data_IF_834740769080
#
_entry.id   IF_834740769080
#
_cell.length_a   1.000
_cell.length_b   1.000
_cell.length_c   1.000
_cell.angle_alpha   90.00
_cell.angle_beta   90.00
_cell.angle_gamma   90.00
#
_symmetry.space_group_name_H-M   'P 1'
#
loop_
_entity.id
_entity.type
_entity.pdbx_description
1 polymer ?
#
# COMPACT_ATOMS: atom_id res chain seq x y z
N UNK A 1 2.30 5.83 -4.45
CA UNK A 1 2.44 4.46 -3.06
C UNK A 1 1.64 3.57 -3.98
N UNK A 2 0.12 3.79 -4.18
CA UNK A 2 -0.54 3.05 -4.62
C UNK A 2 -0.71 1.80 -5.33
N UNK A 3 0.40 2.10 -6.81
CA UNK A 3 1.01 1.02 -7.47
C UNK A 3 1.81 0.21 -7.15
N UNK A 4 2.83 0.47 -6.45
CA UNK A 4 3.20 -0.46 -5.77
C UNK A 4 2.66 -1.68 -4.60
N UNK A 5 2.12 -0.95 -4.16
CA UNK A 5 0.95 -1.99 -3.28
C UNK A 5 0.27 -3.04 -3.91
N UNK A 6 -0.55 -2.18 -5.13
CA UNK A 6 -1.15 -2.92 -5.95
C UNK A 6 -0.36 -4.87 -6.25
N UNK A 7 0.54 -4.23 -6.78
CA UNK A 7 1.63 -5.06 -7.39
C UNK A 7 2.34 -5.98 -6.36
N UNK A 8 2.95 -5.39 -5.25
CA UNK A 8 3.17 -6.48 -3.79
C UNK A 8 2.08 -7.17 -3.49
N UNK A 9 0.94 -7.08 -3.07
CA UNK A 9 -0.55 -7.55 -2.97
C UNK A 9 -0.67 -8.35 -3.84
N UNK A 10 -0.29 -8.36 -5.08
CA UNK A 10 -0.30 -9.83 -6.11
C UNK A 10 0.28 -10.93 -5.69
N UNK A 11 1.86 -10.25 -5.75
CA UNK A 11 2.90 -10.80 -5.33
C UNK A 11 2.33 -11.88 -4.14
N UNK A 12 1.98 -11.25 -2.92
CA UNK A 12 1.49 -12.06 -1.73
C UNK A 12 0.27 -13.03 -1.92
N UNK A 13 -0.75 -12.76 -2.85
CA UNK A 13 -1.60 -13.24 -3.15
C UNK A 13 -1.09 -14.63 -4.26
N UNK A 14 -0.17 -14.72 -4.85
CA UNK A 14 0.13 -15.53 -5.61
C UNK A 14 0.96 -16.74 -4.93
N UNK A 15 1.67 -15.90 -3.72
CA UNK A 15 2.41 -16.75 -3.31
C UNK A 15 1.51 -17.97 -2.06
N UNK A 16 0.19 -17.02 -1.69
CA UNK A 16 -0.69 -17.89 -0.99
C UNK A 16 -1.39 -19.20 -2.00
N UNK A 17 -1.56 -18.54 -3.11
CA UNK A 17 -1.99 -19.52 -3.95
C UNK A 17 -0.98 -21.11 -4.60
N UNK A 18 0.10 -20.55 -4.75
CA UNK A 18 1.22 -21.55 -5.01
C UNK A 18 1.07 -22.11 -3.70
N UNK A 19 0.99 -21.78 -2.38
CA UNK A 19 1.22 -22.78 -1.03
C UNK A 19 0.00 -23.66 -1.12
N UNK A 20 -1.50 -23.03 -1.52
CA UNK A 20 -2.90 -23.77 -1.51
C UNK A 20 -2.75 -24.95 -2.27
N UNK A 21 -2.04 -24.49 -3.55
CA UNK A 21 -2.03 -25.91 -4.24
C UNK A 21 -0.54 -26.29 -3.51
N UNK A 22 0.28 -26.72 -2.80
CA UNK A 22 0.91 -27.35 -2.60
C UNK A 22 2.02 -27.19 -3.14
N UNK A 23 2.28 -26.07 -4.59
CA UNK A 23 3.10 -26.09 -5.51
C UNK A 23 5.09 -25.49 -4.70
N UNK A 24 4.58 -24.64 -3.39
CA UNK A 24 5.56 -24.42 -2.86
C UNK A 24 4.95 -24.46 -1.01
N UNK A 25 6.46 -25.60 -0.37
CA UNK A 25 6.17 -25.98 0.82
C UNK A 25 6.54 -24.30 1.64
N UNK A 26 5.74 -24.01 2.62
CA UNK A 26 6.07 -23.17 3.88
C UNK A 26 7.61 -22.90 4.20
N UNK A 27 7.56 -24.20 4.47
CA UNK A 27 9.23 -24.61 4.99
C UNK A 27 10.60 -24.26 3.95
N UNK A 28 9.87 -23.92 2.51
CA UNK A 28 11.07 -24.32 1.79
C UNK A 28 11.58 -22.74 1.42
N UNK A 29 13.32 -22.61 1.54
CA UNK A 29 13.98 -21.37 1.33
C UNK A 29 13.55 -20.55 0.00
N UNK A 30 12.73 -21.50 -1.08
CA UNK A 30 12.07 -20.53 -2.19
C UNK A 30 10.75 -19.59 -1.51
N UNK A 31 10.05 -20.38 -1.18
CA UNK A 31 8.63 -19.66 -0.31
C UNK A 31 9.45 -18.70 0.66
N UNK A 32 10.39 -18.90 1.56
CA UNK A 32 10.96 -17.49 2.45
C UNK A 32 11.54 -16.35 1.61
N UNK A 33 12.44 -16.65 0.83
CA UNK A 33 12.72 -15.92 -0.44
C UNK A 33 11.46 -14.81 -0.82
N UNK A 34 10.48 -15.50 -1.47
CA UNK A 34 9.31 -15.34 -2.26
C UNK A 34 8.69 -14.39 -1.25
N UNK A 35 8.78 -14.39 0.12
CA UNK A 35 7.80 -13.99 1.26
C UNK A 35 8.41 -12.45 1.77
N UNK A 36 9.64 -12.65 1.77
CA UNK A 36 10.33 -11.40 2.16
C UNK A 36 10.68 -10.48 0.83
N UNK A 37 10.65 -10.60 -0.44
CA UNK A 37 9.87 -10.17 -1.93
C UNK A 37 8.69 -9.25 -1.56
N UNK A 38 7.62 -10.53 -1.32
CA UNK A 38 6.35 -10.10 -1.62
C UNK A 38 6.02 -9.29 -0.24
N UNK A 39 7.17 -9.05 1.14
CA UNK A 39 6.80 -8.45 2.00
C UNK A 39 7.05 -6.60 2.43
N UNK A 40 8.39 -6.73 0.93
CA UNK A 40 9.57 -5.72 1.24
C UNK A 40 8.41 -4.21 1.62
N UNK A 41 7.74 -3.88 0.52
CA UNK A 41 7.04 -2.73 0.51
C UNK A 41 6.40 -2.75 1.47
N UNK A 42 5.68 -4.04 2.41
CA UNK A 42 4.74 -3.44 3.26
C UNK A 42 5.54 -3.45 4.63
N UNK A 43 6.99 -4.24 4.70
CA UNK A 43 7.76 -3.91 5.74
C UNK A 43 8.35 -2.19 5.66
N UNK A 44 8.59 -1.74 4.76
CA UNK A 44 9.16 -0.54 3.99
C UNK A 44 7.87 0.46 4.49
N UNK A 45 7.17 0.18 4.65
CA UNK A 45 5.88 1.12 4.61
C UNK A 45 6.30 2.73 5.41
N UNK A 46 7.29 2.33 6.40
CA UNK A 46 7.00 4.08 6.82
C UNK A 46 8.04 4.60 5.86
N UNK A 47 9.11 4.62 5.16
CA UNK A 47 10.32 4.71 4.60
C UNK A 47 8.98 5.49 3.13
N UNK A 48 7.89 4.68 2.73
CA UNK A 48 7.72 5.06 1.17
C UNK A 48 6.87 6.44 1.62
N UNK A 49 6.01 6.17 3.00
CA UNK A 49 5.08 7.04 3.60
C UNK A 49 5.79 8.36 4.16
N UNK A 50 7.11 7.99 4.78
CA UNK A 50 8.04 9.35 4.39
C UNK A 50 8.46 10.30 3.11
N UNK A 51 8.92 9.87 2.08
CA UNK A 51 8.43 10.21 0.87
C UNK A 51 7.32 10.97 0.81
N UNK A 52 6.26 10.39 0.83
CA UNK A 52 5.17 10.71 0.33
C UNK A 52 4.33 12.27 1.52
N UNK A 53 4.72 12.27 2.68
CA UNK A 53 4.63 13.02 3.52
C UNK A 53 5.57 14.41 3.74
N UNK A 54 6.53 14.09 3.10
CA UNK A 54 7.47 14.64 2.99
C UNK A 54 7.31 15.80 1.67
N UNK A 55 6.47 15.31 0.79
CA UNK A 55 5.98 15.92 -0.43
C UNK A 55 4.69 16.89 -0.24
N UNK A 56 3.91 16.27 0.86
CA UNK A 56 2.46 16.84 1.51
C UNK A 56 3.31 17.92 2.07
N UNK A 57 4.15 18.27 3.02
CA UNK A 57 4.49 18.97 4.15
C UNK A 57 5.31 20.03 3.79
N UNK A 58 5.92 19.82 2.37
CA UNK A 58 7.13 20.63 1.70
C UNK A 58 8.21 20.57 2.53
N UNK A 59 9.03 19.64 2.63
CA UNK A 59 10.14 19.04 3.58
C UNK A 59 11.17 18.39 2.63
N UNK A 60 12.34 18.34 3.32
CA UNK A 60 13.41 17.24 2.55
C UNK A 60 12.81 15.76 2.54
N UNK A 61 12.69 15.09 1.29
CA UNK A 61 12.55 13.98 1.10
C UNK A 61 13.70 12.80 1.70
N UNK A 62 14.76 12.92 1.42
CA UNK A 62 15.82 12.41 2.09
C UNK A 62 15.95 12.03 3.62
N UNK A 63 15.74 13.47 3.99
CA UNK A 63 15.73 13.63 5.89
C UNK A 63 14.60 12.79 6.24
N UNK A 64 13.49 12.78 5.24
CA UNK A 64 12.25 12.17 5.82
C UNK A 64 12.99 10.54 6.02
N UNK A 65 13.33 10.06 4.83
CA UNK A 65 13.64 8.68 4.83
C UNK A 65 14.68 8.23 5.86
N UNK A 66 15.58 9.11 5.85
CA UNK A 66 16.69 9.41 7.30
C UNK A 66 15.93 9.10 8.50
N UNK A 67 14.90 9.36 9.05
CA UNK A 67 13.63 9.47 9.60
C UNK A 67 13.18 8.00 10.42
N UNK A 68 12.79 7.80 8.93
CA UNK A 68 11.81 6.28 8.79
C UNK A 68 13.16 5.18 9.18
N UNK A 69 14.34 5.49 8.43
CA UNK A 69 15.86 4.65 8.64
C UNK A 69 15.80 4.61 10.48
N UNK A 70 15.91 5.82 10.92
CA UNK A 70 16.02 5.26 12.50
C UNK A 70 15.06 4.97 13.17
N UNK A 71 13.55 4.60 12.57
CA UNK A 71 12.52 4.05 13.48
C UNK A 71 12.53 2.49 12.97
N UNK A 72 13.34 2.05 11.70
CA UNK A 72 13.15 0.82 11.28
C UNK A 72 14.91 -0.03 11.39
N UNK A 73 15.51 0.99 12.47
CA UNK A 73 17.08 0.88 12.13
C UNK A 73 17.74 -0.62 12.92
N UNK A 74 18.06 -1.91 12.62
CA UNK A 74 18.19 -3.02 12.72
C UNK A 74 18.55 -2.97 14.12
N UNK A 75 20.03 -2.31 14.65
CA UNK A 75 20.25 -2.09 16.29
C UNK A 75 18.47 -1.47 17.00
N UNK A 76 18.15 -1.13 16.69
CA UNK A 76 16.69 -0.56 17.47
C UNK A 76 15.69 -1.09 17.21
N UNK A 77 15.76 -2.46 15.82
CA UNK A 77 14.77 -3.14 15.84
C UNK A 77 15.33 -4.02 17.08
N UNK A 78 16.77 -4.97 17.13
CA UNK A 78 17.17 -5.80 17.67
C UNK A 78 17.05 -5.59 19.50
N UNK A 79 17.46 -4.18 19.51
CA UNK A 79 17.11 -3.45 21.45
C UNK A 79 15.46 -3.88 21.34
N UNK A 80 14.34 -3.90 20.54
CA UNK A 80 12.75 -3.69 21.16
C UNK A 80 12.96 -5.43 20.95
N UNK A 81 13.20 -6.38 20.24
CA UNK A 81 13.32 -7.60 20.06
C UNK A 81 13.39 -8.35 21.44
N UNK A 82 14.89 -7.98 22.19
CA UNK A 82 15.64 -8.18 23.22
C UNK A 82 14.61 -7.34 24.77
N UNK A 83 13.87 -6.76 24.57
CA UNK A 83 12.88 -6.26 25.78
C UNK A 83 14.20 -5.54 26.76
N UNK A 84 15.04 -5.47 26.29
CA UNK A 84 16.29 -4.52 27.45
C UNK A 84 15.29 -3.07 27.28
N UNK A 85 15.91 -2.38 28.76
CA UNK A 85 15.43 -1.09 28.73
C UNK A 85 16.37 -0.43 28.08
N UNK A 86 16.22 0.54 27.05
CA UNK A 86 17.29 1.40 26.56
C UNK A 86 16.63 3.20 26.52
N UNK A 87 18.05 4.17 26.94
CA UNK A 87 17.53 5.09 27.21
C UNK A 87 18.50 6.02 26.33
N UNK A 88 18.05 7.14 25.71
CA UNK A 88 18.86 8.15 25.44
C UNK A 88 18.75 9.57 26.15
N UNK A 89 20.29 10.15 26.75
CA UNK A 89 20.56 11.20 27.31
C UNK A 89 19.84 10.33 28.65
N UNK A 90 19.69 9.72 29.39
CA UNK A 90 19.02 9.45 30.40
C UNK A 90 17.88 9.58 30.70
N UNK A 91 16.88 9.89 29.24
CA UNK A 91 15.12 9.62 29.53
C UNK A 91 14.94 8.37 28.50
N UNK A 92 14.21 7.46 29.15
CA UNK A 92 13.52 6.20 28.97
C UNK A 92 13.23 6.79 27.19
N UNK A 93 13.38 5.25 26.44
CA UNK A 93 12.99 5.44 25.43
C UNK A 93 11.64 4.34 25.45
N UNK A 94 10.62 4.42 24.61
CA UNK A 94 10.01 3.03 24.74
C UNK A 94 10.71 1.91 23.48
N UNK A 95 9.96 1.04 24.22
CA UNK A 95 10.34 -0.18 23.16
C UNK A 95 9.39 -0.79 22.23
N UNK A 96 9.23 0.24 21.14
CA UNK A 96 8.29 -0.24 20.06
C UNK A 96 8.37 -0.53 18.86
N UNK A 97 8.29 -1.54 18.33
CA UNK A 97 8.24 -2.47 16.61
C UNK A 97 7.52 -0.95 16.00
N UNK A 98 8.11 -0.28 14.75
CA UNK A 98 7.71 0.67 13.64
C UNK A 98 7.44 0.31 12.69
N UNK A 99 8.09 -1.35 12.29
CA UNK A 99 7.85 -1.77 10.84
C UNK A 99 6.08 -1.75 10.28
N UNK A 100 5.90 -1.50 9.32
CA UNK A 100 4.13 -1.58 8.38
C UNK A 100 3.62 -0.70 9.73
N UNK A 101 4.05 0.36 10.42
CA UNK A 101 3.46 1.38 11.09
C UNK A 101 2.90 2.59 10.53
N UNK A 102 2.02 3.68 10.20
CA UNK A 102 1.80 4.67 9.51
C UNK A 102 1.72 5.95 10.34
N UNK A 103 1.11 6.08 11.21
CA UNK A 103 0.75 7.18 12.06
C UNK A 103 2.40 8.17 12.61
N UNK A 104 3.08 7.04 13.37
CA UNK A 104 4.79 7.73 14.03
C UNK A 104 5.37 8.17 12.71
N UNK A 105 5.32 7.58 11.63
CA UNK A 105 6.25 8.31 10.41
C UNK A 105 5.71 9.83 9.81
N UNK A 106 4.40 9.83 9.73
CA UNK A 106 3.49 10.93 9.54
C UNK A 106 3.61 11.84 10.15
N UNK A 107 3.57 11.56 11.45
CA UNK A 107 3.86 12.97 12.32
C UNK A 107 5.08 13.05 12.78
N UNK A 108 6.44 12.19 12.31
CA UNK A 108 7.34 12.69 12.55
C UNK A 108 7.99 13.45 10.99
N UNK A 109 7.84 13.39 10.26
CA UNK A 109 7.49 14.26 9.03
C UNK A 109 6.70 15.69 9.12
N UNK A 110 5.88 15.44 9.80
CA UNK A 110 5.06 16.85 9.84
C UNK A 110 6.07 17.47 11.02
N UNK A 111 6.71 17.36 12.09
CA UNK A 111 7.27 17.69 12.80
C UNK A 111 8.69 18.13 12.42
N UNK A 112 9.27 17.11 11.60
CA UNK A 112 10.18 17.53 10.47
C UNK A 112 10.45 18.85 9.96
N UNK A 113 8.84 19.25 9.36
CA UNK A 113 8.72 20.38 8.31
C UNK A 113 8.59 21.46 9.30
N UNK A 114 8.67 21.53 10.57
CA UNK A 114 8.92 22.77 10.96
C UNK A 114 10.19 23.46 11.69
N UNK A 115 10.99 21.84 11.61
CA UNK A 115 11.91 22.02 12.65
C UNK A 115 13.41 22.52 11.32
N UNK A 116 13.05 21.87 10.28
CA UNK A 116 13.64 22.38 8.78
C UNK A 116 13.29 23.39 8.61
N UNK A 117 12.45 24.26 9.09
CA UNK A 117 12.51 25.63 8.44
C UNK A 117 12.81 26.89 9.94
N UNK A 118 13.25 25.93 10.59
CA UNK A 118 13.79 26.40 12.18
C UNK A 118 15.30 26.40 11.84
N UNK A 119 15.71 25.36 11.72
CA UNK A 119 17.34 24.89 11.11
C UNK A 119 17.52 26.04 9.94
N UNK A 120 16.84 26.02 9.03
CA UNK A 120 17.26 27.07 7.88
C UNK A 120 17.91 28.66 8.29
N UNK A 121 16.54 29.01 9.58
CA UNK A 121 16.42 30.40 9.73
C UNK A 121 17.80 30.55 10.99
N UNK A 122 18.19 29.71 11.47
CA UNK A 122 19.23 29.64 12.63
C UNK A 122 20.81 29.46 12.04
N UNK A 123 20.59 28.83 10.70
CA UNK A 123 21.91 28.58 10.38
C UNK A 123 22.36 29.08 9.38
N UNK A 124 23.68 30.03 9.08
CA UNK A 124 24.71 30.86 8.28
C UNK A 124 25.02 30.13 6.73
N UNK A 125 24.36 30.98 6.00
CA UNK A 125 24.62 30.69 4.82
C UNK A 125 25.43 29.70 3.97
N UNK A 126 27.01 30.39 4.61
CA UNK A 126 28.03 29.54 4.65
C UNK A 126 27.84 27.79 4.92
N UNK A 127 27.53 27.50 6.26
CA UNK A 127 27.21 26.35 6.40
C UNK A 127 26.48 25.82 6.30
N UNK A 128 25.00 26.22 5.48
CA UNK A 128 23.38 25.91 5.73
C UNK A 128 23.98 24.02 5.13
N UNK A 129 24.09 23.73 4.00
CA UNK A 129 24.87 22.97 3.35
C UNK A 129 24.83 21.19 4.34
N UNK A 130 25.60 21.28 5.36
CA UNK A 130 25.91 20.57 5.89
C UNK A 130 24.89 20.76 7.27
N UNK A 131 24.84 21.77 8.06
CA UNK A 131 24.34 22.21 9.43
C UNK A 131 23.08 22.18 9.51
N UNK A 132 22.42 22.72 8.48
CA UNK A 132 20.74 22.42 8.78
C UNK A 132 20.52 21.16 8.30
N UNK A 133 20.80 20.08 7.72
CA UNK A 133 20.57 18.79 7.81
C UNK A 133 21.02 18.05 9.17
N UNK A 134 21.82 18.19 9.28
CA UNK A 134 22.46 17.69 10.85
C UNK A 134 21.63 18.24 12.16
N UNK A 135 21.25 19.39 12.28
CA UNK A 135 20.19 19.89 13.00
C UNK A 135 19.04 19.15 13.08
N UNK A 136 18.35 19.13 11.85
CA UNK A 136 16.73 18.83 11.61
C UNK A 136 16.70 17.49 12.43
N UNK A 137 17.83 16.38 11.94
CA UNK A 137 17.93 15.16 12.11
C UNK A 137 18.15 15.02 13.56
N UNK A 138 19.13 15.63 14.42
CA UNK A 138 19.47 15.87 15.99
C UNK A 138 18.36 16.08 16.82
N UNK A 139 17.67 16.83 16.22
CA UNK A 139 16.29 17.68 16.71
C UNK A 139 15.19 16.15 16.66
N UNK A 140 15.28 15.71 15.34
CA UNK A 140 13.71 14.99 14.97
C UNK A 140 13.95 13.54 15.56
N UNK A 141 14.94 12.99 15.05
CA UNK A 141 15.27 11.64 15.36
C UNK A 141 14.54 11.30 16.98
N UNK A 142 15.90 12.44 18.14
CA UNK A 142 15.41 11.71 19.74
C UNK A 142 14.14 12.11 19.65
N UNK A 143 12.97 13.20 19.54
CA UNK A 143 12.04 13.51 19.49
C UNK A 143 11.05 12.22 19.23
N UNK A 144 11.00 11.81 17.62
CA UNK A 144 10.77 11.06 17.09
C UNK A 144 11.03 9.37 18.12
N UNK A 145 11.74 9.10 18.18
CA UNK A 145 11.55 7.74 19.24
C UNK A 145 11.19 8.30 20.64
N UNK A 146 11.02 9.37 21.12
CA UNK A 146 10.86 9.61 22.85
C UNK A 146 9.09 9.89 23.11
N UNK A 147 8.94 10.51 21.62
CA UNK A 147 7.46 10.98 21.64
C UNK A 147 6.73 10.99 20.67
N UNK A 148 7.08 11.09 19.54
CA UNK A 148 6.04 11.52 18.59
C UNK A 148 6.06 9.43 17.98
N UNK A 149 6.94 8.35 18.28
CA UNK A 149 6.70 7.36 17.74
C UNK A 149 5.52 6.77 19.14
N UNK A 150 6.16 6.77 20.43
CA UNK A 150 5.08 6.38 20.98
C UNK A 150 3.66 6.69 21.07
N UNK A 151 3.52 8.20 21.06
CA UNK A 151 2.29 8.51 20.79
C UNK A 151 1.18 8.00 19.58
N UNK A 152 2.05 7.92 18.86
CA UNK A 152 1.78 7.87 17.03
C UNK A 152 0.98 6.31 17.48
N UNK A 153 1.96 5.18 18.08
CA UNK A 153 1.47 3.96 18.64
C UNK A 153 0.07 3.60 19.82
N UNK A 154 0.06 5.04 20.59
CA UNK A 154 -1.19 4.53 21.57
C UNK A 154 -1.96 4.94 21.18
N UNK A 155 -2.32 5.96 19.63
CA UNK A 155 -3.43 6.14 19.12
C UNK A 155 -3.94 5.08 18.28
N UNK A 156 -3.24 4.41 17.47
CA UNK A 156 -3.23 2.89 16.95
C UNK A 156 -3.53 2.25 18.44
N UNK A 157 -3.00 1.74 19.39
CA UNK A 157 -3.36 0.54 20.46
C UNK A 157 -4.65 1.22 21.22
N UNK A 158 -4.88 2.35 21.34
CA UNK A 158 -6.35 3.33 21.58
C UNK A 158 -7.54 2.40 20.52
N UNK A 159 -7.23 2.69 19.22
CA UNK A 159 -8.34 2.01 18.52
C UNK A 159 -8.19 0.44 18.81
N UNK A 160 -7.38 -0.53 19.22
CA UNK A 160 -7.20 -2.00 19.36
C UNK A 160 -7.83 -2.15 20.46
N UNK A 161 -7.80 -1.41 22.01
CA UNK A 161 -8.43 -1.23 23.19
C UNK A 161 -9.98 -0.93 22.88
N UNK A 162 -10.52 -0.05 22.16
CA UNK A 162 -11.92 -0.04 21.85
C UNK A 162 -12.37 -1.15 21.00
N UNK A 163 -11.61 -2.16 20.50
CA UNK A 163 -12.68 -3.37 19.99
C UNK A 163 -12.65 -4.71 20.33
N UNK A 164 -10.86 -4.51 22.06
CA UNK A 164 -11.21 -5.45 23.14
C UNK A 164 -12.00 -5.06 23.95
N UNK A 165 -12.71 -4.02 24.49
CA UNK A 165 -13.76 -3.80 24.81
C UNK A 165 -14.81 -3.99 24.25
N UNK A 166 -14.97 -3.75 22.98
CA UNK A 166 -16.38 -4.01 22.40
C UNK A 166 -16.62 -6.03 22.56
N UNK A 167 -15.58 -6.46 22.04
CA UNK A 167 -15.46 -7.92 22.17
C UNK A 167 -16.11 -8.47 23.24
N UNK A 168 -15.61 -7.62 24.47
CA UNK A 168 -16.31 -8.13 26.17
C UNK A 168 -17.17 -7.71 26.16
N UNK A 169 -17.98 -7.13 25.57
CA UNK A 169 -19.51 -6.03 25.78
C UNK A 169 -20.46 -6.62 25.32
N UNK A 170 -19.87 -6.29 23.93
CA UNK A 170 -21.23 -6.64 22.78
C UNK A 170 -21.60 -7.83 22.37
N UNK A 171 -20.89 -8.60 22.98
CA UNK A 171 -20.83 -10.76 22.48
C UNK A 171 -20.93 -10.42 21.08
N UNK A 172 -21.56 -10.96 20.35
CA UNK A 172 -21.88 -11.34 18.93
C UNK A 172 -22.05 -10.01 17.88
N UNK A 173 -22.72 -8.78 18.96
CA UNK A 173 -22.51 -7.91 18.06
C UNK A 173 -21.11 -7.40 17.35
N UNK A 174 -19.84 -7.56 18.49
CA UNK A 174 -18.73 -7.06 17.80
C UNK A 174 -18.09 -7.09 16.58
N UNK A 175 -18.67 -8.76 16.24
CA UNK A 175 -17.94 -8.99 15.04
C UNK A 175 -18.58 -8.47 13.61
N UNK A 176 -20.15 -7.48 13.44
CA UNK A 176 -20.53 -6.74 12.71
C UNK A 176 -19.71 -5.43 12.64
N UNK A 177 -19.52 -5.20 13.75
CA UNK A 177 -19.33 -3.65 13.91
C UNK A 177 -17.72 -3.66 13.64
N UNK A 178 -16.96 -4.63 13.97
CA UNK A 178 -15.66 -4.70 13.62
C UNK A 178 -15.41 -4.94 11.97
N UNK A 179 -16.40 -5.84 11.44
CA UNK A 179 -16.22 -5.76 9.89
C UNK A 179 -16.94 -4.61 9.30
N UNK A 180 -17.65 -3.88 9.79
CA UNK A 180 -18.24 -2.27 9.07
C UNK A 180 -16.77 -1.36 9.13
N UNK A 181 -16.30 -1.70 10.22
CA UNK A 181 -14.91 -0.93 10.72
C UNK A 181 -13.75 -1.17 9.74
N UNK A 182 -13.27 -2.24 9.73
CA UNK A 182 -12.25 -2.68 9.02
C UNK A 182 -11.64 -2.34 8.01
N UNK A 183 -12.56 -2.04 6.92
CA UNK A 183 -11.79 -1.62 5.68
C UNK A 183 -11.36 0.02 5.60
N UNK A 184 -12.04 0.75 6.84
CA UNK A 184 -11.47 2.24 7.07
C UNK A 184 -10.31 2.15 8.05
N UNK A 185 -10.08 1.62 9.20
CA UNK A 185 -8.64 0.49 9.72
C UNK A 185 -7.88 0.42 8.56
N UNK A 186 -8.10 -0.31 7.65
CA UNK A 186 -7.12 -0.81 6.58
C UNK A 186 -6.70 0.05 5.67
N UNK A 187 -7.57 1.50 5.42
CA UNK A 187 -6.99 2.20 4.82
C UNK A 187 -5.85 3.06 5.84
N UNK A 188 -6.10 3.47 6.85
CA UNK A 188 -5.26 3.93 7.75
C UNK A 188 -3.98 3.37 7.72
N UNK A 189 -3.93 2.15 7.76
CA UNK A 189 -2.78 1.21 7.92
C UNK A 189 -2.79 0.73 9.45
N UNK A 190 -3.75 1.21 10.36
CA UNK A 190 -4.10 0.56 11.33
C UNK A 190 -4.04 -1.02 11.83
N UNK A 191 -4.33 -1.42 10.93
CA UNK A 191 -5.00 -2.92 11.18
C UNK A 191 -3.84 -4.04 11.86
N UNK A 192 -2.74 -3.37 11.62
CA UNK A 192 -1.63 -4.21 12.06
C UNK A 192 -1.20 -4.08 14.10
N UNK A 193 -2.06 -2.59 14.11
CA UNK A 193 -2.40 -2.51 15.52
C UNK A 193 -3.28 -3.70 16.25
N UNK A 194 -3.77 -4.75 15.59
CA UNK A 194 -4.81 -5.62 16.20
C UNK A 194 -3.94 -6.77 16.27
N UNK A 195 -2.44 -7.23 16.04
CA UNK A 195 -1.70 -8.28 16.35
C UNK A 195 -1.67 -8.58 17.62
N UNK A 196 -1.73 -7.30 18.68
CA UNK A 196 -1.46 -7.92 19.70
C UNK A 196 -2.63 -8.80 20.48
N UNK A 197 -3.83 -8.25 19.76
CA UNK A 197 -5.47 -8.93 20.51
C UNK A 197 -5.34 -10.31 19.62
N UNK A 198 -5.13 -10.42 18.24
CA UNK A 198 -5.23 -11.84 17.97
C UNK A 198 -3.94 -12.77 18.44
N UNK A 199 -3.19 -12.11 18.76
CA UNK A 199 -2.00 -13.14 19.64
C UNK A 199 -2.59 -13.32 21.10
N UNK A 200 -3.14 -12.58 22.12
CA UNK A 200 -3.71 -12.74 23.11
C UNK A 200 -4.61 -13.83 22.71
N UNK A 201 -6.21 -13.84 21.72
CA UNK A 201 -6.70 -14.54 21.46
C UNK A 201 -6.62 -15.74 21.26
N UNK A 202 -5.23 -15.80 20.31
CA UNK A 202 -4.94 -17.25 20.52
C UNK A 202 -4.07 -18.30 21.69
N UNK A 203 -3.37 -17.55 22.40
CA UNK A 203 -2.77 -17.44 23.61
C UNK A 203 -4.19 -17.94 24.59
N UNK A 204 -5.17 -17.45 24.99
CA UNK A 204 -6.25 -17.47 25.37
C UNK A 204 -6.90 -19.09 25.26
N UNK A 205 -7.57 -18.80 23.76
CA UNK A 205 -8.56 -19.33 23.52
C UNK A 205 -8.51 -20.65 22.53
N UNK A 206 -6.94 -20.51 21.70
CA UNK A 206 -6.63 -21.47 21.32
C UNK A 206 -7.22 -21.01 19.43
N UNK A 207 -8.08 -19.88 19.25
CA UNK A 207 -8.62 -19.02 18.00
C UNK A 207 -8.70 -17.86 18.38
N UNK A 208 -8.54 -17.42 17.09
CA UNK A 208 -9.37 -16.08 17.44
C UNK A 208 -10.96 -16.28 16.41
N UNK A 209 -11.54 -15.15 17.39
CA UNK A 209 -13.49 -15.18 17.29
C UNK A 209 -13.40 -14.10 16.48
N UNK A 210 -12.55 -12.84 16.21
CA UNK A 210 -13.57 -11.75 16.20
C UNK A 210 -11.86 -10.67 14.76
N UNK A 211 -10.89 -10.59 14.95
CA UNK A 211 -10.03 -10.10 14.28
C UNK A 211 -10.02 -10.81 12.81
N UNK A 212 -9.92 -12.37 12.66
CA UNK A 212 -9.76 -12.67 11.46
C UNK A 212 -10.89 -13.20 10.42
N UNK A 213 -12.15 -13.44 11.53
CA UNK A 213 -13.71 -13.83 10.95
C UNK A 213 -14.22 -12.21 10.31
N UNK A 214 -13.80 -11.00 10.89
CA UNK A 214 -14.66 -9.62 10.43
C UNK A 214 -13.41 -9.41 9.64
N UNK A 215 -11.83 -9.73 8.94
CA UNK A 215 -11.19 -9.98 8.10
C UNK A 215 -11.50 -10.21 6.66
N UNK A 216 -11.97 -11.63 7.00
CA UNK A 216 -13.16 -12.24 6.51
C UNK A 216 -14.29 -11.88 5.66
N UNK A 217 -15.08 -11.49 6.48
CA UNK A 217 -16.38 -10.52 5.84
C UNK A 217 -15.92 -9.10 5.14
N UNK A 218 -14.73 -8.69 5.73
CA UNK A 218 -14.73 -7.71 5.03
C UNK A 218 -13.80 -7.21 3.92
N UNK A 219 -12.38 -8.61 3.22
CA UNK A 219 -12.14 -8.88 2.43
C UNK A 219 -13.10 -9.07 1.65
N UNK A 220 -13.47 -10.13 1.44
CA UNK A 220 -14.76 -10.73 0.55
C UNK A 220 -15.74 -9.76 -0.27
N UNK A 221 -15.93 -8.73 0.90
CA UNK A 221 -17.32 -7.81 0.66
C UNK A 221 -16.74 -6.56 -0.29
N UNK A 222 -15.35 -6.61 0.40
CA UNK A 222 -14.56 -5.42 -1.14
C UNK A 222 -14.68 -6.13 -2.16
N UNK A 223 -13.94 -7.57 -2.15
CA UNK A 223 -14.05 -8.02 -3.59
C UNK A 223 -15.58 -8.41 -4.30
N UNK A 224 -16.53 -8.69 -3.89
CA UNK A 224 -17.84 -8.27 -4.22
C UNK A 224 -18.46 -6.83 -4.68
N UNK A 225 -18.05 -5.60 -3.82
CA UNK A 225 -18.57 -4.55 -4.60
C UNK A 225 -17.48 -3.73 -5.57
N UNK A 226 -16.07 -4.14 -6.02
CA UNK A 226 -15.72 -4.06 -6.86
C UNK A 226 -15.74 -4.74 -8.00
N UNK A 227 -16.29 -6.03 -8.07
CA UNK A 227 -16.61 -7.36 -9.01
C UNK A 227 -18.06 -6.07 -9.56
N UNK A 228 -18.89 -5.74 -8.82
CA UNK A 228 -19.97 -5.48 -9.48
C UNK A 228 -20.13 -4.08 -10.50
N UNK A 229 -18.60 -3.06 -9.78
CA UNK A 229 -18.38 -2.19 -10.63
C UNK A 229 -17.36 -2.59 -11.72
N UNK A 230 -16.78 -3.90 -11.86
CA UNK A 230 -16.61 -4.07 -13.07
C UNK A 230 -17.48 -4.44 -13.88
N UNK A 231 -18.65 -5.19 -13.36
CA UNK A 231 -19.78 -5.66 -14.17
C UNK A 231 -20.39 -4.63 -14.67
N UNK A 232 -20.83 -3.92 -13.64
CA UNK A 232 -21.30 -2.68 -14.32
C UNK A 232 -20.87 -1.43 -15.05
N UNK A 233 -19.46 -0.86 -14.96
CA UNK A 233 -18.85 -0.04 -15.92
C UNK A 233 -18.99 -0.29 -17.40
N UNK A 234 -19.13 0.90 -18.16
CA UNK A 234 -18.93 1.28 -19.52
C UNK A 234 -17.86 1.32 -20.13
N UNK A 235 -16.65 1.78 -18.87
CA UNK A 235 -15.64 2.51 -19.39
C UNK A 235 -14.65 0.65 -18.92
N UNK A 236 -14.20 0.14 -20.17
CA UNK A 236 -13.16 -0.80 -20.07
C UNK A 236 -11.83 -0.92 -19.67
N UNK A 237 -11.21 0.73 -19.21
CA UNK A 237 -10.13 0.89 -18.11
C UNK A 237 -10.93 0.14 -16.77
N UNK A 238 -11.75 0.74 -16.48
CA UNK A 238 -12.06 0.54 -14.96
C UNK A 238 -13.03 -0.68 -15.07
N UNK A 239 -13.48 -1.61 -15.92
CA UNK A 239 -13.78 -2.64 -15.78
C UNK A 239 -12.83 -3.83 -15.75
N UNK A 240 -11.69 -3.60 -16.63
CA UNK A 240 -10.61 -4.67 -16.16
C UNK A 240 -9.87 -4.74 -14.84
N UNK A 241 -9.86 -3.42 -14.02
CA UNK A 241 -9.18 -2.55 -13.27
C UNK A 241 -10.09 -3.01 -12.18
N UNK A 242 -11.62 -2.91 -12.07
CA UNK A 242 -12.32 -3.21 -10.69
C UNK A 242 -12.45 -4.93 -10.78
N UNK A 243 -12.54 -5.65 -12.22
CA UNK A 243 -12.79 -7.65 -12.39
C UNK A 243 -11.01 -8.02 -12.06
N UNK A 244 -10.36 -7.29 -12.06
CA UNK A 244 -9.02 -7.61 -11.44
C UNK A 244 -8.73 -7.51 -9.87
N UNK A 245 -8.76 -6.17 -9.41
CA UNK A 245 -8.89 -5.98 -8.37
C UNK A 245 -9.62 -6.76 -7.33
N UNK A 246 -11.39 -7.17 -7.67
CA UNK A 246 -11.73 -7.60 -7.04
C UNK A 246 -11.82 -8.81 -6.96
N UNK A 247 -11.06 -9.55 -7.44
CA UNK A 247 -10.76 -11.29 -7.74
C UNK A 247 -9.69 -11.39 -6.66
N UNK A 248 -8.72 -10.40 -6.73
CA UNK A 248 -7.32 -10.01 -6.04
C UNK A 248 -7.93 -10.10 -4.66
N UNK A 249 -8.93 -9.38 -4.24
CA UNK A 249 -9.44 -9.11 -2.89
C UNK A 249 -10.33 -10.40 -2.40
N UNK A 250 -11.04 -10.55 -3.33
CA UNK A 250 -11.48 -12.43 -2.64
C UNK A 250 -10.63 -13.59 -2.33
N UNK A 251 -9.57 -13.29 -2.80
CA UNK A 251 -8.09 -13.99 -2.27
C UNK A 251 -7.64 -13.50 -1.20
N UNK A 252 -7.70 -12.74 -0.55
CA UNK A 252 -7.55 -12.04 0.66
C UNK A 252 -6.97 -10.54 0.20
N UNK A 253 -6.27 -10.04 -0.77
CA UNK A 253 -5.53 -9.11 -1.25
C UNK A 253 -6.45 -7.59 -1.64
N UNK A 254 -6.54 -6.76 -0.67
CA UNK A 254 -8.23 -5.75 -0.78
C UNK A 254 -7.40 -4.50 -0.90
N UNK A 255 -5.76 -4.67 -1.31
CA UNK A 255 -5.21 -2.95 -1.11
C UNK A 255 -6.32 -2.37 -2.90
N UNK A 256 -6.27 -3.12 -3.75
CA UNK A 256 -6.49 -2.73 -5.10
C UNK A 256 -8.20 -1.91 -5.31
N UNK A 257 -8.85 -3.77 -4.62
CA UNK A 257 -10.27 -3.08 -4.48
C UNK A 257 -10.66 -1.68 -3.99
N UNK A 258 -9.52 -1.67 -2.75
CA UNK A 258 -9.72 -0.46 -2.07
C UNK A 258 -9.86 0.65 -1.94
N UNK A 259 -8.57 0.61 -2.44
CA UNK A 259 -7.87 2.09 -3.24
C UNK A 259 -8.10 2.33 -4.41
N UNK A 260 -8.27 1.19 -5.55
CA UNK A 260 -8.08 1.71 -6.38
C UNK A 260 -9.50 1.68 -7.79
N UNK A 261 -10.86 1.15 -6.75
CA UNK A 261 -12.22 1.15 -6.83
C UNK A 261 -13.16 1.22 -5.68
N UNK A 262 -13.10 0.75 -4.99
CA UNK A 262 -14.24 1.39 -3.75
C UNK A 262 -14.14 2.56 -2.99
N UNK A 263 -12.81 3.08 -2.56
CA UNK A 263 -12.57 4.55 -2.41
C UNK A 263 -12.86 5.34 -3.46
N UNK A 264 -12.27 4.85 -4.80
CA UNK A 264 -12.02 5.80 -5.84
C UNK A 264 -13.68 5.89 -6.33
N UNK A 265 -14.52 5.26 -5.86
CA UNK A 265 -16.07 5.49 -6.37
C UNK A 265 -16.65 5.94 -5.30
N UNK A 266 -16.33 5.59 -4.53
CA UNK A 266 -17.07 5.82 -2.85
C UNK A 266 -17.99 5.30 -2.70
N UNK A 267 -19.33 5.16 -3.28
CA UNK A 267 -20.39 4.25 -3.37
C UNK A 267 -20.19 3.15 -3.26
N UNK A 268 -19.58 2.29 -3.93
CA UNK A 268 -18.59 1.21 -3.62
C UNK A 268 -18.41 0.62 -2.17
N UNK A 269 -17.85 1.66 -1.96
CA UNK A 269 -17.40 1.29 -0.21
C UNK A 269 -18.44 0.96 0.73
N UNK A 270 -19.35 1.70 0.47
CA UNK A 270 -20.74 2.00 1.19
C UNK A 270 -21.49 0.28 1.04
N UNK A 271 -21.63 -0.25 -0.29
CA UNK A 271 -21.89 -1.54 -0.69
C UNK A 271 -20.70 -2.60 0.02
N UNK A 272 -19.47 -2.65 0.21
CA UNK A 272 -19.22 -3.29 0.29
C UNK A 272 -18.77 -3.52 2.23
N UNK A 273 -18.89 -2.24 3.11
CA UNK A 273 -19.75 -2.27 4.20
C UNK A 273 -20.38 -2.64 4.46
N UNK A 274 -21.50 -2.30 3.86
CA UNK A 274 -23.16 -3.65 3.82
C UNK A 274 -22.45 -4.66 3.95
N UNK A 275 -22.15 -5.23 2.97
CA UNK A 275 -21.77 -6.98 2.46
C UNK A 275 -21.46 -7.44 3.97
N UNK A 276 -20.01 -6.62 4.51
CA UNK A 276 -19.19 -7.21 5.60
C UNK A 276 -19.90 -7.40 6.60
N UNK A 277 -20.94 -6.10 7.18
CA UNK A 277 -21.40 -6.35 8.41
C UNK A 277 -22.78 -7.83 8.06
N UNK A 278 -23.36 -7.55 7.10
CA UNK A 278 -24.28 -8.77 6.79
C UNK A 278 -23.53 -9.86 7.33
N UNK A 279 -22.58 -10.28 6.54
CA UNK A 279 -21.80 -11.59 6.61
C UNK A 279 -21.55 -11.91 8.09
N UNK A 280 -20.71 -10.84 8.46
CA UNK A 280 -20.71 -10.95 10.13
C UNK A 280 -21.66 -10.73 11.23
N UNK A 281 -22.80 -10.19 11.12
CA UNK A 281 -23.94 -10.61 11.50
C UNK A 281 -23.84 -12.10 11.81
N UNK A 282 -23.74 -12.97 10.38
CA UNK A 282 -24.27 -14.46 10.38
C UNK A 282 -23.11 -15.16 11.05
N UNK A 283 -21.71 -14.96 10.67
CA UNK A 283 -20.55 -15.10 11.34
C UNK A 283 -20.10 -15.09 13.09
N UNK A 284 -21.12 -13.83 13.60
CA UNK A 284 -21.01 -13.72 14.99
C UNK A 284 -21.87 -14.86 15.45
N UNK A 285 -23.08 -14.37 15.10
CA UNK A 285 -24.43 -15.19 15.78
C UNK A 285 -23.55 -16.89 15.56
N UNK A 286 -23.40 -17.71 14.74
CA UNK A 286 -22.91 -18.83 14.26
C UNK A 286 -21.17 -18.99 15.20
N UNK A 287 -20.71 -18.18 16.14
CA UNK A 287 -19.31 -18.07 16.47
C UNK A 287 -18.46 -18.61 15.39
N UNK A 288 -18.17 -18.08 14.61
CA UNK A 288 -17.12 -18.40 13.49
C UNK A 288 -15.29 -18.13 13.98
N UNK A 289 -14.79 -18.98 13.93
CA UNK A 289 -13.58 -19.18 14.76
C UNK A 289 -12.38 -19.20 13.19
N UNK A 290 -11.24 -18.58 14.02
CA UNK A 290 -9.99 -18.69 13.05
C UNK A 290 -8.66 -19.57 13.70
N UNK A 291 -8.76 -20.53 13.49
CA UNK A 291 -7.54 -21.74 14.16
C UNK A 291 -5.60 -21.73 13.69
N UNK A 292 -5.52 -20.58 12.66
CA UNK A 292 -4.90 -19.97 11.67
C UNK A 292 -4.67 -18.79 11.78
N UNK A 293 -3.12 -18.03 11.68
CA UNK A 293 -2.95 -17.31 11.54
C UNK A 293 -2.66 -16.94 10.08
N UNK A 294 -3.41 -16.38 9.04
CA UNK A 294 -3.29 -15.99 7.54
C UNK A 294 -4.37 -14.66 7.35
N UNK A 295 -3.88 -14.18 6.23
CA UNK A 295 -4.79 -13.34 5.32
C UNK A 295 -6.00 -13.87 5.10
N UNK A 296 -6.87 -13.46 5.78
CA UNK A 296 -8.22 -13.81 5.59
C UNK A 296 -8.79 -14.19 3.93
N UNK A 297 -9.11 -15.01 3.46
CA UNK A 297 -9.54 -15.32 1.87
C UNK A 297 -9.91 -16.31 1.19
N UNK A 298 -10.32 -16.54 0.15
CA UNK A 298 -10.83 -17.54 -0.66
C UNK A 298 -9.97 -18.63 -0.12
N UNK A 299 -8.11 -18.16 -0.77
CA UNK A 299 -7.27 -18.84 -0.59
C UNK A 299 -6.81 -19.53 0.68
N UNK A 300 -7.08 -18.80 1.56
CA UNK A 300 -6.71 -19.42 3.21
C UNK A 300 -8.05 -19.89 4.10
N UNK A 301 -9.09 -20.07 3.39
CA UNK A 301 -10.14 -20.78 4.24
C UNK A 301 -9.90 -22.12 4.88
N UNK A 302 -9.15 -22.26 4.55
CA UNK A 302 -7.98 -23.68 5.73
C UNK A 302 -8.01 -23.45 7.11
N UNK A 303 -7.74 -22.18 7.37
CA UNK A 303 -7.42 -21.51 8.86
C UNK A 303 -8.51 -21.42 9.49
N UNK A 304 -9.92 -21.40 9.18
CA UNK A 304 -11.09 -22.02 10.04
C UNK A 304 -11.14 -23.60 10.03
N UNK A 305 -10.24 -24.22 10.21
CA UNK A 305 -10.47 -25.43 10.40
C UNK A 305 -9.77 -25.79 11.51
N UNK A 306 -10.55 -26.02 12.59
CA UNK A 306 -9.95 -26.47 13.90
C UNK A 306 -10.20 -28.14 14.08
N UNK A 307 -9.42 -28.29 15.16
CA UNK A 307 -9.26 -30.06 15.71
C UNK A 307 -11.19 -30.10 16.21
N UNK A 308 -11.84 -31.45 15.56
CA UNK A 308 -12.98 -32.08 16.06
C UNK A 308 -13.73 -31.22 15.84
N UNK A 309 -13.92 -30.12 14.93
CA UNK A 309 -15.03 -29.54 14.51
C UNK A 309 -14.90 -29.28 12.95
N UNK A 310 -14.21 -29.62 12.25
CA UNK A 310 -13.80 -29.59 10.61
C UNK A 310 -14.66 -29.51 9.72
N UNK A 311 -16.08 -29.54 10.13
CA UNK A 311 -16.94 -29.93 9.10
C UNK A 311 -18.07 -28.97 8.99
N UNK A 312 -18.37 -28.34 10.32
CA UNK A 312 -19.33 -27.05 10.64
C UNK A 312 -18.21 -25.60 10.48
N UNK A 313 -17.18 -25.16 11.11
CA UNK A 313 -16.74 -24.30 10.94
C UNK A 313 -16.28 -23.80 9.82
N UNK A 314 -15.80 -24.81 9.21
CA UNK A 314 -15.57 -24.05 7.66
C UNK A 314 -16.41 -24.10 6.93
N UNK A 315 -17.43 -24.58 7.06
CA UNK A 315 -19.43 -24.23 6.59
C UNK A 315 -19.67 -23.12 6.64
N UNK A 316 -19.17 -22.85 7.82
CA UNK A 316 -19.72 -21.31 8.67
C UNK A 316 -18.98 -20.46 7.71
N UNK A 317 -17.80 -20.67 7.79
CA UNK A 317 -16.91 -19.72 6.99
C UNK A 317 -16.84 -19.71 5.18
N UNK A 318 -17.50 -20.64 4.60
CA UNK A 318 -18.04 -20.91 3.28
C UNK A 318 -19.23 -20.15 2.95
N UNK A 319 -19.88 -19.84 4.03
CA UNK A 319 -21.50 -19.58 3.66
C UNK A 319 -21.60 -17.79 4.22
N UNK A 320 -20.42 -17.76 5.00
CA UNK A 320 -19.92 -16.09 5.54
C UNK A 320 -19.34 -15.79 4.01
N UNK A 321 -18.37 -16.23 3.21
CA UNK A 321 -17.69 -15.67 2.35
C UNK A 321 -19.21 -15.57 1.17
N UNK A 322 -19.56 -16.35 1.33
CA UNK A 322 -20.59 -16.45 -0.04
C UNK A 322 -22.05 -14.91 0.25
N UNK A 323 -22.24 -14.81 1.65
CA UNK A 323 -22.82 -13.84 2.31
C UNK A 323 -22.10 -12.36 1.64
N UNK A 324 -20.86 -12.77 1.80
CA UNK A 324 -20.15 -11.26 2.22
C UNK A 324 -20.33 -10.88 0.32
N UNK A 325 -19.74 -11.75 -0.56
CA UNK A 325 -19.56 -11.36 -1.56
C UNK A 325 -20.98 -11.36 -2.61
N UNK A 326 -21.81 -11.43 -2.13
CA UNK A 326 -23.04 -11.79 -3.07
C UNK A 326 -23.56 -10.34 -2.52
N UNK A 327 -23.70 -10.09 -1.10
CA UNK A 327 -24.64 -8.70 -0.34
C UNK A 327 -23.88 -7.83 -0.85
N UNK A 328 -22.50 -7.53 -1.03
CA UNK A 328 -22.02 -6.35 -0.80
C UNK A 328 -22.29 -6.44 -2.95
N UNK A 329 -21.81 -7.42 -3.56
CA UNK A 329 -22.17 -6.93 -5.45
C UNK A 329 -24.04 -6.46 -5.48
N UNK A 330 -24.68 -6.61 -4.72
CA UNK A 330 -26.29 -6.50 -4.67
C UNK A 330 -25.84 -5.33 -4.22
N UNK A 331 -25.44 -5.16 -2.67
CA UNK A 331 -25.57 -3.77 -2.54
C UNK A 331 -25.20 -2.61 -3.52
N UNK A 332 -23.87 -2.83 -3.73
CA UNK A 332 -22.83 -2.15 -5.14
C UNK A 332 -24.31 -1.82 -6.06
N UNK A 333 -24.52 -2.87 -6.58
CA UNK A 333 -25.49 -2.36 -7.77
C UNK A 333 -26.32 -2.16 -8.15
N UNK A 334 -27.47 -1.85 -7.05
CA UNK A 334 -28.35 -1.26 -6.09
C UNK A 334 -28.13 0.29 -6.34
N UNK A 335 -26.98 0.85 -5.15
CA UNK A 335 -26.44 1.82 -4.43
C UNK A 335 -26.19 2.28 -5.96
N UNK A 336 -25.05 1.61 -6.91
CA UNK A 336 -24.55 2.68 -8.27
C UNK A 336 -23.14 3.10 -7.76
N UNK A 337 -22.88 3.72 -9.32
CA UNK A 337 -21.45 4.36 -8.85
C UNK A 337 -21.33 5.38 -9.82
N UNK A 338 -20.80 6.38 -9.96
CA UNK A 338 -20.31 7.25 -11.08
C UNK A 338 -19.41 6.72 -11.76
N UNK A 339 -19.79 6.32 -12.94
CA UNK A 339 -18.97 5.39 -13.87
C UNK A 339 -18.30 7.12 -14.75
N UNK A 340 -16.51 6.76 -14.62
CA UNK A 340 -16.13 7.88 -15.49
C UNK A 340 -16.38 7.43 -16.92
N UNK A 341 -16.31 8.43 -17.54
CA UNK A 341 -16.71 8.96 -18.72
C UNK A 341 -15.79 8.12 -19.89
N UNK A 342 -15.85 6.77 -20.47
CA UNK A 342 -14.78 6.46 -21.27
C UNK A 342 -13.77 7.50 -22.33
N UNK A 343 -12.49 7.86 -21.21
CA UNK A 343 -11.93 8.92 -21.92
C UNK A 343 -11.58 7.90 -23.21
N UNK A 344 -13.10 8.42 -24.59
CA UNK A 344 -12.82 8.43 -26.40
C UNK A 344 -11.59 9.31 -25.71
N UNK A 345 -9.97 8.60 -25.43
CA UNK A 345 -9.78 9.30 -26.57
C UNK A 345 -10.62 9.52 -27.96
N UNK A 346 -11.32 10.97 -27.62
CA UNK A 346 -11.73 11.20 -29.49
C UNK A 346 -9.72 10.98 -29.80
N UNK A 347 -10.01 9.57 -30.44
CA UNK A 347 -9.09 10.38 -31.51
C UNK A 347 -10.01 10.81 -31.91
N UNK A 348 -9.63 12.67 -31.37
CA UNK A 348 -9.54 13.31 -32.35
C UNK A 348 -9.04 12.11 -33.80
N UNK A 349 -9.47 11.67 -34.53
CA UNK A 349 -8.91 11.93 -35.73
C UNK A 349 -8.81 13.62 -36.16
N UNK A 350 -7.93 13.85 -35.42
CA UNK A 350 -6.68 14.27 -35.93
C UNK A 350 -6.45 12.77 -36.51
N UNK A 351 -7.53 12.74 -38.16
CA UNK A 351 -6.60 12.50 -38.98
C UNK A 351 -5.62 12.68 -39.15
N UNK A 352 -4.66 11.81 -38.75
CA UNK A 352 -3.12 11.71 -38.50
C UNK A 352 -3.16 12.06 -39.88
N UNK A 353 -3.23 13.41 -39.99
CA UNK A 353 -2.86 14.06 -41.43
C UNK A 353 -1.10 12.99 -41.80
N UNK A 354 -1.79 11.97 -42.11
CA UNK A 354 -0.59 11.02 -42.28
C UNK A 354 -0.09 11.55 -43.83
N UNK A 355 1.13 12.84 -42.93
CA UNK A 355 2.02 14.11 -43.61
C UNK A 355 2.04 13.05 -44.02
N UNK A 356 2.17 13.33 -45.61
CA UNK A 356 2.12 12.31 -46.91
C UNK A 356 3.82 12.65 -46.87
N UNK A 357 4.35 11.51 -46.37
CA UNK A 357 5.75 11.07 -46.60
C UNK A 357 6.63 12.49 -47.44
N UNK A 358 6.09 12.92 -48.11
CA UNK A 358 6.83 14.13 -48.70
C UNK A 358 6.60 15.67 -48.25
N UNK A 359 6.05 15.77 -47.23
CA UNK A 359 5.70 16.85 -46.56
C UNK A 359 7.28 16.85 -45.57
N UNK A 360 8.00 17.96 -46.44
CA UNK A 360 9.50 18.36 -45.71
C UNK A 360 8.96 18.98 -44.41
N UNK A 361 9.69 18.64 -43.03
CA UNK A 361 9.44 19.88 -41.87
C UNK A 361 10.89 19.70 -42.10
N UNK A 362 10.70 21.41 -41.71
CA UNK A 362 11.91 22.25 -40.93
C UNK A 362 12.36 22.06 -39.96
N UNK A 363 13.08 21.29 -39.54
CA UNK A 363 13.61 21.03 -38.10
C UNK A 363 14.96 22.01 -37.87
N UNK A 364 14.96 23.19 -36.77
CA UNK A 364 16.27 23.79 -36.83
C UNK A 364 17.18 22.94 -36.05
N UNK A 365 18.37 23.31 -36.41
CA UNK A 365 19.71 22.97 -35.89
C UNK A 365 19.55 22.82 -34.53
N UNK A 366 20.00 21.80 -33.47
CA UNK A 366 19.99 22.07 -32.09
C UNK A 366 20.59 23.09 -31.80
N UNK A 367 22.05 23.17 -32.67
CA UNK A 367 23.04 23.76 -31.59
C UNK A 367 24.20 24.02 -33.34
N UNK A 368 24.88 25.02 -33.44
CA UNK A 368 25.88 26.05 -34.36
C UNK A 368 27.02 24.50 -34.45
N UNK A 369 27.18 24.52 -35.95
CA UNK A 369 28.61 23.78 -36.01
C UNK A 369 27.91 22.98 -37.63
N UNK A 370 29.32 22.18 -38.20
CA UNK A 370 29.62 21.73 -39.06
C UNK A 370 28.62 20.27 -39.01
N UNK A 371 27.99 20.14 -40.50
CA UNK A 371 26.77 18.59 -40.40
C UNK A 371 27.90 17.40 -41.25
N UNK A 372 28.31 16.53 -40.21
CA UNK A 372 28.66 15.12 -40.73
C UNK A 372 27.88 13.84 -40.95
N UNK A 373 27.86 13.16 -41.85
CA UNK A 373 27.56 12.28 -41.99
C UNK A 373 27.71 11.19 -41.28
N UNK A 374 26.59 10.69 -40.48
CA UNK A 374 27.06 9.55 -39.34
C UNK A 374 28.44 9.15 -39.83
N UNK A 375 28.38 8.48 -40.70
CA UNK A 375 29.82 7.47 -41.43
C UNK A 375 31.09 7.81 -41.01
N UNK A 376 30.86 9.29 -41.03
CA UNK A 376 31.96 9.85 -40.65
C UNK A 376 32.85 9.98 -39.20
N UNK A 377 31.86 9.84 -38.20
CA UNK A 377 31.66 9.77 -37.15
C UNK A 377 32.58 8.73 -36.32
N UNK A 378 33.35 8.70 -35.15
CA UNK A 378 34.30 7.84 -34.92
C UNK A 378 33.91 6.92 -33.92
N UNK A 379 32.66 6.80 -33.33
CA UNK A 379 32.06 5.61 -32.48
C UNK A 379 31.12 4.86 -33.49
N UNK A 380 31.47 3.60 -33.34
CA UNK A 380 31.33 2.68 -34.64
C UNK A 380 29.63 2.40 -34.22
N UNK A 381 29.19 2.32 -32.75
CA UNK A 381 27.77 2.46 -32.61
C UNK A 381 27.03 3.53 -33.51
N UNK A 382 27.35 4.76 -33.54
CA UNK A 382 26.89 5.84 -34.85
C UNK A 382 27.35 5.64 -36.14
N UNK A 383 28.85 5.15 -36.26
CA UNK A 383 28.79 5.21 -38.01
C UNK A 383 28.12 3.90 -38.67
N UNK A 384 27.63 3.18 -37.84
CA UNK A 384 27.21 1.49 -38.70
C UNK A 384 25.80 2.37 -38.28
N UNK A 385 24.90 3.09 -38.02
CA UNK A 385 23.68 3.41 -38.17
C UNK A 385 23.13 2.17 -37.12
N UNK A 386 23.31 1.31 -35.92
CA UNK A 386 23.24 0.59 -35.19
C UNK A 386 21.93 1.39 -34.23
N UNK A 387 21.73 2.83 -34.15
CA UNK A 387 20.85 3.62 -33.41
C UNK A 387 19.85 3.91 -34.53
N UNK A 388 19.62 3.53 -35.80
CA UNK A 388 19.42 4.33 -36.91
C UNK A 388 20.08 5.46 -37.38
N UNK A 389 19.00 5.71 -38.88
CA UNK A 389 19.72 7.03 -39.42
C UNK A 389 19.78 8.15 -38.72
N UNK A 390 20.81 8.89 -38.98
CA UNK A 390 21.11 10.69 -39.19
C UNK A 390 21.74 11.05 -38.97
N UNK A 391 22.15 12.40 -38.47
CA UNK A 391 22.90 13.04 -38.84
C UNK A 391 23.94 13.72 -37.76
N UNK A 392 25.25 14.32 -37.90
CA UNK A 392 26.60 14.26 -37.10
C UNK A 392 26.04 15.78 -36.75
N UNK A 393 26.49 16.55 -35.85
CA UNK A 393 27.21 17.72 -35.88
C UNK A 393 28.15 17.79 -35.11
N UNK A 394 29.14 18.55 -35.60
CA UNK A 394 30.13 19.02 -34.57
C UNK A 394 30.30 20.63 -34.76
N UNK A 395 30.21 21.00 -33.02
CA UNK A 395 29.75 22.03 -32.84
C UNK A 395 30.81 23.40 -33.06
N UNK A 396 30.74 24.21 -33.12
CA UNK A 396 31.50 25.26 -33.11
C UNK A 396 31.52 26.09 -31.93
N UNK A 397 29.93 26.28 -31.37
CA UNK A 397 29.97 26.92 -30.16
C UNK A 397 29.01 25.79 -29.26
N UNK A 398 29.83 26.11 -27.80
CA UNK A 398 29.56 25.01 -27.05
C UNK A 398 27.41 24.92 -26.45
N UNK A 399 26.63 25.90 -27.37
CA UNK A 399 25.47 25.62 -26.84
C UNK A 399 24.56 25.34 -27.64
N UNK A 400 23.37 24.73 -26.99
CA UNK A 400 22.15 23.50 -27.58
C UNK A 400 21.05 24.66 -27.59
N UNK A 401 20.28 24.41 -28.18
CA UNK A 401 19.28 25.09 -28.25
C UNK A 401 17.78 24.21 -28.68
N UNK A 402 16.80 24.19 -28.39
CA UNK A 402 15.17 23.36 -28.74
C UNK A 402 15.22 23.76 -29.85
N UNK A 403 15.03 22.37 -30.64
CA UNK A 403 15.07 22.73 -32.39
C UNK A 403 13.53 22.61 -32.13
N UNK A 404 12.29 23.19 -31.77
CA UNK A 404 11.34 23.49 -31.45
C UNK A 404 10.58 24.44 -30.64
N UNK A 405 9.87 24.90 -30.85
CA UNK A 405 9.06 25.94 -29.59
C UNK A 405 8.46 25.49 -28.70
N UNK A 406 8.89 24.80 -27.27
CA UNK A 406 7.84 23.92 -26.94
C UNK A 406 7.05 25.14 -25.69
#
# INVERSE_FOLDING_TARGET
LGDVYKRQGMMKALLVLLTALNVVSPTSQTYIALEFIADAAFYFLPMMLAVTSAKKFNTNAFLAITIAGVLLHPTFTAIVGAGESFSFIGLPVQLVGYGTSVIPIILAVWLMSYVEKFAEKVTPKVVSFFVKPLLTILIVAPITLMVIGPLGMMIGNGLAYVFLWMSENLGWLALPVMAALCPWIIMTGMHHGFTPLTMSAFSKYGYDPITFPASLCSNIAQGGAALAVGVKSKNPEIKQLATSAGITAVFGVTEPALFGVNLRFKKPMMGATIGATVAAIYAGVVVLKAFAMATPGLASLAMFIGEGEFSKNILHAVITLVIALVVSFIATWIIGFEDEPVEVEETKNEEKEVVPLNKKVKVMSPMEGTILPLSEVKDATFSQEIMGKGIAIEPTVGQVVAPFNG
#
